data_IF_611308278671
#
_entry.id   IF_611308278671
#
_cell.length_a   1.000
_cell.length_b   1.000
_cell.length_c   1.000
_cell.angle_alpha   90.00
_cell.angle_beta   90.00
_cell.angle_gamma   90.00
#
_symmetry.space_group_name_H-M   'P 1'
#
loop_
_entity.id
_entity.type
_entity.pdbx_description
1 polymer ?
#
# COMPACT_ATOMS: atom_id res chain seq x y z
N UNK A 1 24.44 41.27 -77.17
CA UNK A 1 22.79 41.71 -76.79
C UNK A 1 22.03 40.66 -76.43
N UNK A 2 21.52 39.70 -75.19
CA UNK A 2 20.78 40.13 -74.34
C UNK A 2 19.33 39.83 -75.30
N UNK A 3 18.60 39.14 -74.65
CA UNK A 3 18.03 38.63 -73.31
C UNK A 3 17.09 37.71 -73.26
N UNK A 4 17.40 36.69 -71.82
CA UNK A 4 16.69 37.17 -70.36
C UNK A 4 15.73 35.77 -70.70
N UNK A 5 15.44 34.79 -69.67
CA UNK A 5 14.30 34.05 -68.58
C UNK A 5 13.18 35.13 -69.02
N UNK A 6 12.45 33.50 -69.07
CA UNK A 6 11.09 33.68 -68.75
C UNK A 6 10.96 32.32 -67.96
N UNK A 7 11.18 31.94 -66.93
CA UNK A 7 10.60 31.14 -65.59
C UNK A 7 9.39 31.10 -65.64
N UNK A 8 8.13 30.42 -65.62
CA UNK A 8 6.37 30.54 -64.92
C UNK A 8 6.36 29.76 -64.39
N UNK A 9 6.00 29.62 -62.67
CA UNK A 9 6.49 28.17 -61.85
C UNK A 9 5.02 27.84 -62.25
N UNK A 10 4.45 26.34 -62.69
CA UNK A 10 3.37 25.65 -62.46
C UNK A 10 3.05 24.97 -60.93
N UNK A 11 2.18 26.21 -60.19
CA UNK A 11 1.46 26.21 -59.03
C UNK A 11 1.22 24.91 -58.44
N UNK A 12 1.19 24.12 -57.32
CA UNK A 12 0.79 23.46 -56.24
C UNK A 12 0.14 22.41 -56.94
N UNK A 13 -1.09 21.07 -56.98
CA UNK A 13 -1.32 20.98 -55.81
C UNK A 13 -1.14 19.43 -56.09
N UNK A 14 -0.15 18.91 -55.02
CA UNK A 14 -0.30 17.77 -54.43
C UNK A 14 -1.04 17.60 -53.05
N UNK A 15 -2.15 16.73 -53.30
CA UNK A 15 -3.40 15.85 -52.71
C UNK A 15 -2.91 15.80 -51.11
N UNK A 16 -3.43 16.85 -50.31
CA UNK A 16 -2.72 16.96 -48.72
C UNK A 16 -3.06 15.09 -48.11
N UNK A 17 -1.55 14.99 -47.88
CA UNK A 17 -1.36 13.92 -46.87
C UNK A 17 -2.08 14.54 -45.74
N UNK A 18 -3.11 14.00 -44.82
CA UNK A 18 -3.57 14.30 -43.75
C UNK A 18 -2.89 14.14 -42.64
N UNK A 19 -2.02 15.71 -42.60
CA UNK A 19 -1.18 15.22 -41.09
C UNK A 19 -1.87 14.05 -40.21
N UNK A 20 -1.09 13.57 -39.72
CA UNK A 20 -1.26 12.36 -38.26
C UNK A 20 -1.39 13.31 -37.52
N UNK A 21 -2.82 13.66 -36.75
CA UNK A 21 -2.57 14.37 -35.74
C UNK A 21 -2.23 14.10 -34.72
N UNK A 22 -1.24 15.30 -34.46
CA UNK A 22 -0.53 15.45 -33.08
C UNK A 22 -0.46 14.17 -32.00
N UNK A 23 0.58 13.37 -32.55
CA UNK A 23 1.00 12.54 -31.72
C UNK A 23 1.28 13.39 -30.09
N UNK A 24 -0.36 13.78 -29.30
CA UNK A 24 0.10 14.30 -27.56
C UNK A 24 1.32 12.93 -26.91
N UNK A 25 2.69 13.02 -27.21
CA UNK A 25 3.55 12.64 -25.72
C UNK A 25 3.22 12.78 -24.99
N UNK A 26 1.91 12.98 -24.20
CA UNK A 26 1.27 13.27 -22.99
C UNK A 26 0.64 11.96 -22.11
N UNK A 27 0.34 11.67 -21.00
CA UNK A 27 0.06 10.94 -20.52
C UNK A 27 -1.40 11.00 -20.44
N UNK A 28 -1.73 9.66 -20.47
CA UNK A 28 -3.23 9.84 -20.44
C UNK A 28 -3.86 8.29 -20.09
N UNK A 29 -4.65 9.05 -18.84
CA UNK A 29 -5.29 8.28 -17.95
C UNK A 29 -6.55 7.10 -18.07
N UNK A 30 -6.87 7.67 -19.15
CA UNK A 30 -7.36 6.76 -19.97
C UNK A 30 -7.21 5.40 -20.40
N UNK A 31 -6.12 5.34 -21.42
CA UNK A 31 -4.94 4.29 -21.66
C UNK A 31 -4.51 3.38 -20.10
N UNK A 32 -4.39 4.01 -19.68
CA UNK A 32 -3.92 3.15 -18.49
C UNK A 32 -4.75 2.97 -16.94
N UNK A 33 -6.14 3.52 -17.26
CA UNK A 33 -7.59 2.56 -16.83
C UNK A 33 -7.38 1.38 -17.71
N UNK A 34 -7.68 1.57 -18.90
CA UNK A 34 -7.93 0.56 -20.01
C UNK A 34 -6.99 -0.50 -19.81
N UNK A 35 -5.94 -0.43 -19.30
CA UNK A 35 -4.40 -1.64 -19.67
C UNK A 35 -4.99 -1.87 -18.15
N UNK A 36 -4.99 -1.49 -17.04
CA UNK A 36 -5.18 -2.09 -15.44
C UNK A 36 -6.21 -2.73 -15.79
N UNK A 37 -7.20 -2.64 -16.29
CA UNK A 37 -9.16 -3.42 -16.53
C UNK A 37 -8.41 -4.29 -17.40
N UNK A 38 -7.41 -4.52 -18.20
CA UNK A 38 -7.10 -5.63 -19.49
C UNK A 38 -6.00 -6.49 -18.68
N UNK A 39 -5.37 -6.16 -17.79
CA UNK A 39 -4.37 -7.05 -17.12
C UNK A 39 -5.37 -8.04 -15.98
N UNK A 40 -6.54 -7.20 -15.46
CA UNK A 40 -7.14 -7.78 -14.58
C UNK A 40 -8.30 -8.81 -15.41
N UNK A 41 -8.73 -8.56 -16.09
CA UNK A 41 -9.82 -9.36 -17.06
C UNK A 41 -9.21 -10.16 -17.78
N UNK A 42 -7.66 -10.11 -18.61
CA UNK A 42 -7.55 -10.80 -19.48
C UNK A 42 -6.01 -10.56 -19.75
N UNK A 43 -5.07 -11.06 -18.58
CA UNK A 43 -3.76 -10.78 -18.38
C UNK A 43 -2.92 -11.59 -19.70
N UNK A 44 -3.89 -12.81 -20.09
CA UNK A 44 -2.54 -13.45 -20.92
C UNK A 44 -2.64 -12.96 -22.60
N UNK A 45 -3.91 -12.41 -22.78
CA UNK A 45 -4.18 -11.16 -24.27
C UNK A 45 -3.01 -9.65 -24.00
N UNK A 46 -3.45 -9.39 -22.38
CA UNK A 46 -2.51 -8.18 -22.27
C UNK A 46 -0.59 -8.50 -22.53
N UNK A 47 -0.18 -9.56 -21.57
CA UNK A 47 1.25 -9.96 -21.31
C UNK A 47 1.79 -10.28 -22.38
N UNK A 48 0.96 -10.99 -23.14
CA UNK A 48 1.21 -11.40 -25.09
C UNK A 48 1.81 -10.07 -25.64
N UNK A 49 1.04 -9.21 -26.21
CA UNK A 49 1.05 -8.05 -26.77
C UNK A 49 1.56 -7.14 -26.01
N UNK A 50 2.12 -7.04 -24.87
CA UNK A 50 2.80 -5.37 -24.50
C UNK A 50 4.23 -5.65 -24.91
N UNK A 51 4.35 -3.98 -24.98
CA UNK A 51 5.45 -3.69 -26.19
C UNK A 51 6.96 -4.06 -24.59
N UNK A 52 7.77 -4.86 -25.15
CA UNK A 52 9.31 -5.33 -24.47
C UNK A 52 10.24 -4.55 -24.50
N UNK A 53 10.17 -3.28 -24.89
CA UNK A 53 11.27 -2.35 -24.79
C UNK A 53 10.54 -0.89 -25.37
N UNK A 54 10.99 0.25 -25.22
CA UNK A 54 10.58 1.63 -25.25
C UNK A 54 10.74 2.34 -23.83
N UNK A 55 12.06 2.66 -23.19
CA UNK A 55 12.02 2.79 -21.36
C UNK A 55 11.49 2.22 -20.89
N UNK A 56 11.77 3.13 -19.52
CA UNK A 56 10.76 2.95 -18.41
C UNK A 56 9.62 4.16 -17.82
N UNK A 57 9.57 5.45 -18.13
CA UNK A 57 8.79 5.87 -18.88
C UNK A 57 7.35 5.53 -18.35
N UNK A 58 6.29 5.36 -19.47
CA UNK A 58 5.17 4.23 -19.28
C UNK A 58 4.98 3.27 -18.09
N UNK A 59 5.83 2.31 -17.92
CA UNK A 59 5.62 1.46 -16.78
C UNK A 59 5.81 1.98 -15.49
N UNK A 60 6.45 2.84 -15.22
CA UNK A 60 6.67 3.93 -13.99
C UNK A 60 5.70 4.92 -13.97
N UNK A 61 5.00 5.90 -14.85
CA UNK A 61 3.66 6.40 -14.86
C UNK A 61 2.30 5.52 -14.01
N UNK A 62 2.35 4.03 -14.85
CA UNK A 62 1.49 3.22 -14.96
C UNK A 62 1.42 2.50 -13.36
N UNK A 63 2.92 2.52 -12.42
CA UNK A 63 2.85 1.89 -11.42
C UNK A 63 2.84 3.84 -10.07
N UNK A 64 2.87 4.54 -10.60
CA UNK A 64 2.28 5.72 -10.12
C UNK A 64 0.58 6.11 -9.40
N UNK A 65 0.29 5.76 -11.05
CA UNK A 65 -1.40 6.08 -11.06
C UNK A 65 -1.64 5.06 -10.03
N UNK A 66 -1.55 3.36 -10.02
CA UNK A 66 -1.92 2.58 -9.17
C UNK A 66 -1.51 2.93 -7.82
N UNK A 67 -0.37 3.27 -7.39
CA UNK A 67 -0.32 3.57 -6.03
C UNK A 67 -0.93 5.07 -5.34
N UNK A 68 -1.47 5.87 -6.60
CA UNK A 68 -2.54 7.25 -5.97
C UNK A 68 -3.04 6.28 -5.86
N UNK A 69 -4.01 5.29 -6.66
CA UNK A 69 -5.53 5.07 -6.53
C UNK A 69 -5.71 4.39 -4.98
N UNK A 70 -4.66 3.29 -5.15
CA UNK A 70 -4.51 2.04 -3.61
C UNK A 70 -4.57 3.17 -2.54
N UNK A 71 -3.63 4.17 -2.97
CA UNK A 71 -3.84 5.32 -1.52
C UNK A 71 -4.54 5.96 -1.11
N UNK A 72 -5.49 6.11 -1.89
CA UNK A 72 -6.22 7.15 -1.84
C UNK A 72 -7.27 6.06 -1.15
N UNK A 73 -7.62 5.11 -1.87
CA UNK A 73 -8.68 4.26 -1.08
C UNK A 73 -8.37 3.81 -0.01
N UNK A 74 -6.98 3.69 0.15
CA UNK A 74 -6.25 3.22 1.81
C UNK A 74 -7.43 4.75 2.93
N UNK A 75 -6.33 5.52 2.04
CA UNK A 75 -7.03 6.93 2.78
C UNK A 75 -8.26 7.24 3.60
N UNK A 76 -9.47 7.23 2.45
CA UNK A 76 -11.08 6.80 2.76
C UNK A 76 -11.30 5.94 3.71
N UNK A 77 -10.41 4.61 3.69
CA UNK A 77 -11.38 3.53 4.58
C UNK A 77 -10.63 3.91 6.06
N UNK A 78 -9.48 4.60 5.98
CA UNK A 78 -8.95 5.23 7.12
C UNK A 78 -9.67 5.90 8.09
N UNK A 79 -9.82 6.78 6.82
CA UNK A 79 -10.76 7.94 7.48
C UNK A 79 -12.11 7.58 8.56
N UNK A 80 -12.63 6.28 7.76
CA UNK A 80 -13.81 5.74 8.21
C UNK A 80 -13.44 4.87 9.38
N UNK A 81 -11.95 4.83 10.05
CA UNK A 81 -12.01 3.63 10.59
C UNK A 81 -11.53 2.54 10.65
N UNK A 82 -11.61 2.00 9.63
CA UNK A 82 -11.72 0.90 8.81
C UNK A 82 -9.98 0.16 8.70
N UNK A 83 -9.23 0.98 9.15
CA UNK A 83 -7.50 0.42 8.67
C UNK A 83 -6.87 0.87 9.48
N UNK A 84 -7.30 0.99 11.04
CA UNK A 84 -6.59 1.55 12.15
C UNK A 84 -5.69 3.01 12.08
N UNK A 85 -6.24 3.79 10.94
CA UNK A 85 -5.00 4.44 11.23
C UNK A 85 -5.31 6.17 11.03
N UNK A 86 -6.89 6.18 11.43
CA UNK A 86 -7.64 7.45 11.17
C UNK A 86 -7.39 8.51 10.43
N UNK A 87 -7.59 9.58 10.41
CA UNK A 87 -7.09 10.49 9.69
C UNK A 87 -5.08 10.99 9.08
N UNK A 88 -4.68 9.89 9.33
CA UNK A 88 -2.85 9.69 9.53
C UNK A 88 -2.54 8.74 8.18
N UNK A 89 -3.93 8.10 8.16
CA UNK A 89 -3.92 6.92 6.67
C UNK A 89 -4.08 7.82 5.33
N UNK A 90 -4.81 9.13 5.77
CA UNK A 90 -4.87 10.18 4.00
C UNK A 90 -3.23 10.64 3.65
N UNK A 91 -2.13 10.80 4.55
CA UNK A 91 -0.43 10.53 3.93
C UNK A 91 -0.11 9.07 2.89
N UNK A 92 -1.20 8.28 2.98
CA UNK A 92 -0.72 6.98 1.76
C UNK A 92 -1.22 7.58 0.13
N UNK A 93 -2.01 8.59 -0.19
CA UNK A 93 -2.00 8.92 -1.05
C UNK A 93 -0.32 9.42 -1.57
N UNK A 94 0.37 10.19 -0.88
CA UNK A 94 1.62 10.08 -1.29
C UNK A 94 2.74 9.36 -0.79
N UNK A 95 2.80 8.94 -0.29
CA UNK A 95 3.36 7.60 0.40
C UNK A 95 3.47 6.14 -0.32
N UNK A 96 2.39 6.10 -0.97
CA UNK A 96 2.11 4.78 -1.32
C UNK A 96 3.00 5.05 -3.03
N UNK A 97 2.79 5.87 -3.77
CA UNK A 97 3.12 5.93 -5.60
C UNK A 97 4.91 6.26 -5.35
N UNK A 98 5.46 6.74 -4.23
CA UNK A 98 7.04 6.87 -3.54
C UNK A 98 7.34 5.13 -3.38
N UNK A 99 6.56 4.52 -2.51
CA UNK A 99 7.09 3.48 -2.27
C UNK A 99 6.83 2.42 -3.01
N UNK A 100 5.38 2.76 -3.77
CA UNK A 100 5.94 1.34 -4.95
C UNK A 100 6.85 1.84 -6.15
N UNK A 101 6.53 3.03 -6.49
CA UNK A 101 7.92 3.38 -7.62
C UNK A 101 9.06 2.81 -7.23
N UNK A 102 9.61 3.12 -6.20
CA UNK A 102 11.03 2.61 -5.85
C UNK A 102 10.71 1.01 -5.44
N UNK A 103 9.91 0.24 -4.75
CA UNK A 103 9.49 -1.14 -4.54
C UNK A 103 9.41 -1.56 -5.53
N UNK A 104 8.71 -1.39 -6.99
CA UNK A 104 8.87 -2.00 -8.04
C UNK A 104 10.16 -2.04 -9.06
N UNK A 105 11.28 -1.29 -8.89
CA UNK A 105 12.32 -1.41 -9.58
C UNK A 105 12.78 -2.85 -8.79
N UNK A 106 12.92 -2.83 -7.13
CA UNK A 106 13.23 -3.40 -6.47
C UNK A 106 12.64 -5.00 -7.04
N UNK A 107 11.58 -4.79 -7.12
CA UNK A 107 10.57 -6.46 -6.78
C UNK A 107 11.20 -6.86 -8.26
N UNK A 108 11.37 -6.18 -9.43
CA UNK A 108 11.64 -5.92 -10.91
C UNK A 108 13.15 -6.93 -10.60
N UNK A 109 14.04 -6.47 -9.87
CA UNK A 109 15.51 -6.86 -9.99
C UNK A 109 15.45 -8.59 -9.75
N UNK A 110 14.68 -8.81 -8.60
CA UNK A 110 14.89 -9.89 -7.69
C UNK A 110 13.79 -10.54 -9.14
N UNK A 111 12.85 -10.77 -9.64
CA UNK A 111 12.00 -11.11 -10.76
C UNK A 111 12.78 -11.34 -12.06
N UNK A 112 13.76 -10.47 -11.95
CA UNK A 112 14.32 -10.82 -13.24
C UNK A 112 15.78 -11.54 -13.42
N UNK A 113 16.46 -11.75 -12.03
CA UNK A 113 17.19 -12.70 -11.66
C UNK A 113 16.50 -13.98 -11.83
N UNK A 114 15.46 -14.44 -11.21
CA UNK A 114 14.41 -15.48 -11.37
C UNK A 114 13.99 -16.06 -12.60
N UNK A 115 13.82 -15.11 -13.58
CA UNK A 115 13.19 -15.31 -14.75
C UNK A 115 14.84 -15.75 -15.67
N UNK A 116 15.87 -15.11 -15.49
CA UNK A 116 17.37 -15.35 -16.03
C UNK A 116 17.59 -17.01 -15.24
N UNK A 117 17.37 -17.08 -14.31
CA UNK A 117 17.73 -18.48 -13.78
C UNK A 117 17.24 -19.70 -14.01
N UNK A 118 15.61 -19.44 -14.62
CA UNK A 118 14.74 -19.82 -15.76
C UNK A 118 14.92 -20.07 -17.06
N UNK A 119 15.75 -19.04 -17.35
CA UNK A 119 16.25 -18.78 -19.04
C UNK A 119 15.77 -18.05 -19.78
N UNK A 120 15.45 -17.67 -19.15
CA UNK A 120 14.47 -15.92 -19.83
C UNK A 120 15.52 -15.31 -20.84
N UNK A 121 15.34 -15.03 -22.37
CA UNK A 121 15.74 -14.41 -23.02
C UNK A 121 15.99 -13.25 -22.99
N UNK A 122 15.14 -12.98 -22.67
CA UNK A 122 15.09 -11.00 -21.91
C UNK A 122 15.57 -9.87 -20.94
N UNK A 123 15.29 -8.76 -21.33
CA UNK A 123 16.59 -7.66 -20.39
C UNK A 123 15.52 -7.52 -18.94
N UNK A 124 16.35 -6.87 -18.27
CA UNK A 124 15.44 -6.33 -17.11
C UNK A 124 14.21 -5.04 -17.47
N UNK A 125 14.60 -4.30 -18.33
CA UNK A 125 13.20 -3.53 -19.12
C UNK A 125 11.93 -4.32 -19.56
N UNK A 126 12.44 -5.39 -20.00
CA UNK A 126 10.88 -6.64 -20.32
C UNK A 126 10.46 -6.75 -18.69
N UNK A 127 11.30 -7.25 -17.71
CA UNK A 127 10.90 -7.90 -16.80
C UNK A 127 10.35 -6.68 -15.80
N UNK A 128 10.53 -5.46 -15.36
CA UNK A 128 10.08 -3.99 -15.07
C UNK A 128 8.77 -4.00 -15.41
N UNK A 129 8.48 -4.06 -16.68
CA UNK A 129 7.04 -3.87 -17.55
C UNK A 129 6.32 -4.60 -16.76
N UNK A 130 7.11 -6.04 -17.09
CA UNK A 130 5.87 -6.92 -16.49
C UNK A 130 5.09 -6.78 -14.91
N UNK A 131 6.28 -6.58 -14.34
CA UNK A 131 6.28 -6.06 -12.25
C UNK A 131 5.27 -4.92 -12.20
N UNK A 132 5.38 -3.73 -13.44
CA UNK A 132 4.47 -2.62 -13.26
C UNK A 132 3.28 -2.65 -13.80
N UNK A 133 2.90 -3.64 -14.81
CA UNK A 133 1.75 -3.85 -14.85
C UNK A 133 0.73 -4.82 -13.48
N UNK A 134 1.92 -5.71 -13.02
CA UNK A 134 1.07 -6.55 -11.80
C UNK A 134 0.85 -5.50 -10.74
N UNK A 135 1.12 -4.20 -10.78
CA UNK A 135 0.43 -3.51 -9.73
C UNK A 135 -0.89 -3.00 -9.86
N UNK A 136 -1.77 -3.21 -11.25
CA UNK A 136 -2.92 -2.90 -11.51
C UNK A 136 -3.90 -3.74 -10.55
N UNK A 137 -3.63 -4.77 -10.01
CA UNK A 137 -4.55 -5.26 -8.82
C UNK A 137 -4.25 -4.39 -7.14
N UNK A 138 -3.58 -3.16 -7.31
CA UNK A 138 -3.71 -2.96 -5.90
C UNK A 138 -4.86 -2.15 -5.52
N UNK A 139 -5.12 -1.55 -6.54
CA UNK A 139 -6.63 -0.72 -5.87
C UNK A 139 -7.71 -1.75 -5.64
N UNK A 140 -7.71 -2.56 -5.94
CA UNK A 140 -8.78 -3.84 -6.10
C UNK A 140 -8.39 -4.32 -3.90
N UNK A 141 -7.18 -4.72 -4.30
CA UNK A 141 -6.52 -5.01 -3.01
C UNK A 141 -7.23 -3.75 -1.91
N UNK A 142 -6.24 -2.77 -2.02
CA UNK A 142 -6.91 -1.80 -1.06
C UNK A 142 -8.60 -1.84 -0.66
N UNK A 143 -9.29 -2.42 -1.49
CA UNK A 143 -10.78 -2.33 -1.42
C UNK A 143 -11.11 -3.62 -0.34
N UNK A 144 -10.46 -4.98 -0.54
CA UNK A 144 -10.40 -6.21 -0.01
C UNK A 144 -10.02 -6.11 1.31
N UNK A 145 -8.92 -5.36 1.40
CA UNK A 145 -8.20 -5.06 2.80
C UNK A 145 -9.42 -4.89 4.16
N UNK A 146 -10.50 -4.42 3.75
CA UNK A 146 -11.52 -4.43 4.72
C UNK A 146 -11.20 -5.26 5.50
N UNK A 147 -11.66 -6.66 4.95
CA UNK A 147 -12.28 -7.86 5.54
C UNK A 147 -9.96 -8.26 5.86
N UNK A 148 -9.99 -8.75 7.35
CA UNK A 148 -8.82 -9.26 7.85
C UNK A 148 -8.24 -10.38 7.31
N UNK A 149 -6.82 -10.54 6.92
CA UNK A 149 -5.99 -11.51 6.71
C UNK A 149 -6.76 -11.93 4.38
N UNK A 150 -7.76 -11.19 3.74
CA UNK A 150 -8.57 -11.36 2.70
C UNK A 150 -7.53 -11.05 1.86
N UNK A 151 -7.39 -9.28 1.90
CA UNK A 151 -6.41 -8.74 1.14
C UNK A 151 -5.16 -9.26 0.71
N UNK A 152 -4.66 -9.64 1.69
CA UNK A 152 -3.18 -10.54 1.63
C UNK A 152 -3.23 -11.64 0.90
N UNK A 153 -4.42 -12.83 0.85
CA UNK A 153 -4.61 -13.46 0.23
C UNK A 153 -5.11 -13.28 -0.85
N UNK A 154 -5.86 -12.54 -1.73
CA UNK A 154 -5.89 -12.35 -2.94
C UNK A 154 -4.75 -11.88 -3.56
N UNK A 155 -4.02 -10.51 -3.24
CA UNK A 155 -2.62 -9.91 -3.47
C UNK A 155 -1.78 -10.89 -3.92
N UNK A 156 -1.84 -12.16 -3.00
CA UNK A 156 -1.04 -12.83 -3.22
C UNK A 156 -1.29 -14.34 -4.18
N UNK A 157 -2.21 -14.26 -4.24
CA UNK A 157 -2.83 -15.53 -5.27
C UNK A 157 -2.96 -15.13 -6.69
N UNK A 158 -3.27 -13.54 -6.68
CA UNK A 158 -3.45 -13.14 -8.43
C UNK A 158 -2.04 -12.92 -8.51
N UNK A 159 -1.37 -12.34 -7.91
CA UNK A 159 0.24 -11.95 -7.99
C UNK A 159 0.86 -13.00 -8.18
N UNK A 160 0.42 -13.94 -7.91
CA UNK A 160 1.31 -15.56 -8.59
C UNK A 160 0.75 -15.86 -9.63
N UNK A 161 -0.86 -15.46 -9.87
CA UNK A 161 -0.98 -15.97 -11.30
C UNK A 161 -0.77 -15.40 -12.51
N UNK A 162 -0.67 -13.62 -12.14
CA UNK A 162 -0.32 -12.73 -13.21
C UNK A 162 1.25 -13.25 -13.22
N UNK A 163 2.60 -12.96 -12.01
CA UNK A 163 3.48 -13.89 -12.82
C UNK A 163 3.67 -14.84 -13.34
N UNK A 164 3.01 -16.38 -12.90
CA UNK A 164 3.20 -17.15 -13.85
C UNK A 164 2.45 -16.90 -15.43
N UNK A 165 1.46 -16.29 -15.92
CA UNK A 165 1.06 -15.59 -17.19
C UNK A 165 2.01 -14.78 -17.43
N UNK A 166 2.73 -13.84 -16.70
CA UNK A 166 3.96 -12.95 -17.88
C UNK A 166 5.18 -14.16 -17.97
N UNK A 167 5.49 -15.19 -17.31
CA UNK A 167 6.60 -16.31 -17.31
C UNK A 167 6.09 -16.69 -18.86
N UNK A 168 4.92 -17.04 -19.11
CA UNK A 168 4.49 -18.11 -20.14
C UNK A 168 4.79 -17.28 -21.51
N UNK A 169 3.72 -16.10 -21.55
CA UNK A 169 3.16 -15.39 -22.19
C UNK A 169 4.49 -14.39 -22.93
N UNK A 170 5.31 -13.75 -21.73
CA UNK A 170 6.39 -12.77 -22.35
C UNK A 170 8.01 -13.59 -22.17
N UNK A 171 8.26 -14.39 -21.13
CA UNK A 171 9.36 -15.07 -20.87
C UNK A 171 9.29 -16.42 -21.63
N UNK A 172 8.25 -16.80 -22.18
CA UNK A 172 7.89 -18.16 -22.97
C UNK A 172 8.65 -18.90 -22.22
N UNK A 173 8.38 -19.00 -20.70
CA UNK A 173 8.58 -20.76 -19.76
C UNK A 173 7.68 -21.23 -19.92
N UNK A 174 8.31 -22.66 -19.62
CA UNK A 174 7.23 -23.63 -19.67
C UNK A 174 6.13 -22.99 -17.99
N UNK A 175 4.59 -23.80 -18.59
CA UNK A 175 3.90 -23.23 -17.58
C UNK A 175 4.02 -24.41 -16.39
N UNK A 176 4.11 -25.71 -16.45
CA UNK A 176 4.43 -26.44 -15.02
C UNK A 176 5.40 -25.77 -14.61
N UNK A 177 6.61 -25.87 -14.99
CA UNK A 177 8.01 -24.97 -14.23
C UNK A 177 7.79 -23.56 -13.60
N UNK A 178 7.17 -22.50 -14.47
CA UNK A 178 6.63 -21.54 -13.82
C UNK A 178 5.35 -21.46 -12.56
N UNK A 179 4.57 -22.54 -12.80
CA UNK A 179 3.86 -22.53 -11.64
C UNK A 179 3.99 -23.41 -10.40
N UNK A 180 5.58 -23.98 -10.59
CA UNK A 180 6.37 -24.88 -9.36
C UNK A 180 6.97 -23.71 -9.12
N UNK A 181 7.45 -22.90 -9.52
CA UNK A 181 8.84 -21.94 -8.88
C UNK A 181 7.64 -20.68 -8.27
N UNK A 182 7.15 -20.03 -9.21
CA UNK A 182 6.19 -19.19 -8.46
C UNK A 182 4.87 -19.51 -7.60
N UNK A 183 4.56 -20.70 -7.44
CA UNK A 183 3.93 -21.82 -6.18
C UNK A 183 3.92 -21.56 -5.21
N UNK A 184 5.73 -22.10 -4.69
CA UNK A 184 6.12 -22.13 -3.90
C UNK A 184 6.64 -21.24 -3.48
N UNK A 185 7.23 -20.07 -4.23
CA UNK A 185 7.07 -18.74 -3.93
C UNK A 185 6.40 -18.17 -3.22
N UNK A 186 4.30 -18.15 -4.12
CA UNK A 186 3.47 -17.45 -3.24
C UNK A 186 3.07 -18.44 -2.26
N UNK A 187 3.32 -19.46 -1.81
CA UNK A 187 3.48 -19.59 -0.72
C UNK A 187 3.57 -19.57 0.46
N UNK A 188 5.29 -19.58 0.14
CA UNK A 188 6.27 -18.73 1.38
C UNK A 188 5.76 -17.01 1.70
N UNK A 189 5.26 -16.18 0.32
CA UNK A 189 4.87 -15.00 0.41
C UNK A 189 3.91 -15.05 1.18
N UNK A 190 2.34 -15.71 1.33
CA UNK A 190 1.82 -15.69 1.89
C UNK A 190 1.62 -16.42 3.48
N UNK A 191 2.35 -17.11 3.34
CA UNK A 191 2.53 -17.47 5.11
C UNK A 191 3.65 -16.25 5.75
N UNK A 192 4.17 -15.66 5.15
CA UNK A 192 5.35 -14.24 5.56
C UNK A 192 4.02 -13.21 5.64
N UNK A 193 3.07 -12.97 4.46
CA UNK A 193 2.46 -11.89 4.53
C UNK A 193 1.11 -12.20 5.54
N UNK A 194 0.57 -13.35 5.85
CA UNK A 194 -0.30 -13.43 7.09
C UNK A 194 0.20 -13.50 8.46
N UNK A 195 1.79 -13.75 8.71
CA UNK A 195 2.46 -13.78 9.70
C UNK A 195 2.93 -12.22 10.01
N UNK A 196 2.75 -11.45 9.25
CA UNK A 196 3.15 -10.08 9.18
C UNK A 196 2.07 -9.50 9.44
N UNK A 197 0.60 -9.31 8.93
CA UNK A 197 -0.85 -9.33 9.35
C UNK A 197 -0.96 -9.47 10.56
N UNK A 198 -1.28 -11.04 11.26
CA UNK A 198 -0.69 -11.28 12.68
C UNK A 198 -0.05 -10.08 13.38
N UNK A 199 0.97 -10.17 13.06
CA UNK A 199 2.01 -9.17 14.25
C UNK A 199 1.52 -7.72 13.89
N UNK A 200 1.32 -7.14 12.94
CA UNK A 200 0.67 -5.66 12.87
C UNK A 200 -0.68 -5.26 13.90
N UNK A 201 -1.46 -6.22 13.62
CA UNK A 201 -2.90 -6.90 14.28
C UNK A 201 -2.75 -6.34 16.01
N UNK A 202 -1.44 -7.23 16.26
CA UNK A 202 -1.23 -7.74 17.84
C UNK A 202 -0.32 -6.43 18.36
N UNK A 203 0.59 -5.58 17.64
CA UNK A 203 1.13 -4.31 18.06
C UNK A 203 -0.06 -3.29 17.93
N UNK A 204 -0.98 -3.25 17.14
CA UNK A 204 -1.79 -2.00 17.13
C UNK A 204 -2.82 -2.45 18.47
N UNK A 205 -3.48 -3.72 18.87
CA UNK A 205 -4.18 -4.14 19.85
C UNK A 205 -2.85 -3.60 21.14
N UNK A 206 -1.84 -3.72 21.02
CA UNK A 206 -0.41 -3.39 22.38
C UNK A 206 -0.45 -1.88 22.59
N UNK A 207 -0.38 -1.56 21.41
CA UNK A 207 -0.58 0.23 21.56
C UNK A 207 -1.31 0.70 21.67
N UNK A 208 -2.89 0.56 21.24
CA UNK A 208 -4.10 0.86 22.19
C UNK A 208 -3.99 0.94 23.45
N UNK A 209 -3.93 -0.57 23.72
CA UNK A 209 -3.74 -0.72 25.42
C UNK A 209 -2.71 0.12 26.03
N UNK A 210 -1.72 0.37 25.20
CA UNK A 210 -0.43 0.92 26.07
C UNK A 210 -1.26 2.76 25.93
N UNK A 211 -1.76 3.23 24.89
CA UNK A 211 -2.37 4.74 24.73
C UNK A 211 -4.00 4.66 25.84
N UNK A 212 -4.83 4.11 25.90
CA UNK A 212 -6.01 3.53 27.10
C UNK A 212 -5.06 3.80 28.32
N UNK A 213 -3.84 3.24 28.76
CA UNK A 213 -3.58 3.12 30.13
C UNK A 213 -2.90 4.59 30.19
N UNK A 214 -2.16 4.91 29.05
CA UNK A 214 -1.33 6.23 29.20
C UNK A 214 -2.33 7.31 29.78
N UNK A 215 -3.12 7.44 29.17
CA UNK A 215 -4.40 8.42 29.31
C UNK A 215 -4.93 8.36 30.74
N UNK A 216 -5.52 7.29 30.89
CA UNK A 216 -5.73 6.97 32.57
C UNK A 216 -4.99 7.16 33.50
N UNK A 217 -3.38 7.07 33.22
CA UNK A 217 -2.38 7.41 34.27
C UNK A 217 -2.84 9.75 34.23
N UNK A 218 -2.44 10.11 33.05
CA UNK A 218 -2.83 11.20 32.73
C UNK A 218 -3.95 11.55 33.78
N UNK A 219 -5.32 11.37 33.22
CA UNK A 219 -6.30 11.56 33.97
C UNK A 219 -6.51 11.90 35.46
N UNK A 220 -5.77 10.50 35.93
CA UNK A 220 -5.31 10.27 37.50
C UNK A 220 -4.21 11.51 38.21
N UNK A 221 -3.32 11.56 37.39
CA UNK A 221 -2.06 12.89 37.27
C UNK A 221 -3.02 14.10 37.43
N UNK A 222 -4.36 14.45 36.40
CA UNK A 222 -5.04 15.77 36.62
C UNK A 222 -5.94 15.58 37.89
N UNK A 223 -6.66 14.65 38.12
CA UNK A 223 -7.22 14.38 39.88
C UNK A 223 -6.50 14.76 40.61
N UNK A 224 -4.86 14.40 40.78
CA UNK A 224 -3.70 14.58 42.06
C UNK A 224 -3.84 15.89 42.11
N UNK A 225 -4.07 16.96 40.93
CA UNK A 225 -3.63 18.35 41.33
C UNK A 225 -2.44 18.63 39.99
N UNK A 226 -2.24 17.26 39.18
CA UNK A 226 -0.70 17.32 38.18
C UNK A 226 -1.21 18.24 36.93
N UNK A 227 -1.24 19.36 36.20
CA UNK A 227 -1.74 19.50 35.17
C UNK A 227 -0.81 19.20 34.17
N UNK A 228 -1.07 19.53 33.06
CA UNK A 228 -0.50 19.07 31.23
C UNK A 228 0.85 19.87 31.29
N UNK A 229 1.00 20.67 31.74
CA UNK A 229 1.69 22.02 31.98
C UNK A 229 2.95 21.66 32.90
N UNK A 230 2.62 20.46 33.85
CA UNK A 230 3.45 20.30 35.11
C UNK A 230 2.61 21.42 35.92
N UNK A 231 2.47 22.36 35.68
CA UNK A 231 2.02 23.13 37.02
C UNK A 231 1.45 22.26 38.25
N UNK A 232 1.15 22.71 39.19
CA UNK A 232 1.14 21.59 40.57
C UNK A 232 -0.36 22.36 40.75
N UNK A 233 -1.68 21.99 40.71
CA UNK A 233 -3.19 22.64 41.63
C UNK A 233 -2.89 22.45 43.12
N UNK A 234 -2.35 23.22 43.75
CA UNK A 234 -2.37 22.50 45.11
C UNK A 234 -4.07 22.90 45.78
N UNK A 235 -5.01 23.09 45.25
CA UNK A 235 -5.96 22.84 45.83
C UNK A 235 -6.59 21.30 45.68
N UNK A 236 -6.35 20.82 44.36
CA UNK A 236 -7.27 19.67 43.86
C UNK A 236 -6.01 18.60 44.67
N UNK A 237 -4.27 18.96 44.95
CA UNK A 237 -3.84 17.68 45.38
C UNK A 237 -3.65 17.99 47.15
N UNK A 238 -3.96 18.84 47.55
CA UNK A 238 -4.85 19.48 48.91
C UNK A 238 -6.43 18.21 49.33
N UNK A 239 -6.61 18.41 48.56
CA UNK A 239 -8.30 17.66 47.95
C UNK A 239 -7.99 16.05 47.73
N UNK A 240 -7.29 15.77 46.93
CA UNK A 240 -6.98 14.40 46.99
C UNK A 240 -6.24 13.49 47.91
N UNK A 241 -5.17 14.65 48.67
CA UNK A 241 -4.48 13.77 50.33
C UNK A 241 -5.12 13.76 50.76
N UNK A 242 -6.56 14.79 51.23
CA UNK A 242 -7.26 14.34 52.24
C UNK A 242 -8.39 13.32 52.32
N UNK A 243 -8.91 13.30 50.77
CA UNK A 243 -9.51 12.04 50.48
C UNK A 243 -9.03 10.15 50.52
N UNK A 244 -7.27 10.80 50.62
CA UNK A 244 -6.77 9.43 50.89
C UNK A 244 -6.56 9.45 52.16
N UNK A 245 -6.00 10.57 53.19
CA UNK A 245 -6.05 10.65 54.81
C UNK A 245 -7.30 9.80 55.39
N UNK A 246 -8.53 10.11 54.55
CA UNK A 246 -9.91 9.94 55.62
C UNK A 246 -9.89 8.30 54.74
N UNK A 247 -9.95 7.44 54.17
CA UNK A 247 -9.94 6.52 52.97
C UNK A 247 -8.81 5.24 54.27
N UNK A 248 -8.01 6.10 54.52
CA UNK A 248 -7.00 4.79 55.47
C UNK A 248 -7.13 5.05 56.91
N UNK A 249 -8.27 6.21 56.91
CA UNK A 249 -8.64 6.52 58.64
C UNK A 249 -9.71 5.37 58.48
N UNK A 250 -10.58 5.27 57.94
CA UNK A 250 -11.58 4.11 57.54
C UNK A 250 -11.59 3.01 57.73
N UNK A 251 -10.39 3.02 56.62
CA UNK A 251 -9.78 1.08 56.50
C UNK A 251 -9.48 0.56 57.75
N UNK A 252 -8.22 1.64 58.64
CA UNK A 252 -8.01 1.04 60.01
C UNK A 252 -9.19 0.83 61.15
N UNK A 253 -10.33 1.66 61.02
CA UNK A 253 -11.28 1.62 61.80
C UNK A 253 -11.94 0.40 61.45
N UNK A 254 -12.44 -0.26 60.42
CA UNK A 254 -12.65 -1.42 59.83
C UNK A 254 -11.91 -2.70 60.54
N UNK A 255 -10.35 -2.65 59.82
CA UNK A 255 -9.56 -4.10 60.56
C UNK A 255 -9.68 -3.92 62.03
N UNK A 256 -9.96 -2.82 62.33
CA UNK A 256 -10.29 -2.81 64.23
C UNK A 256 -11.65 -3.59 64.63
N UNK A 257 -12.82 -3.32 64.05
CA UNK A 257 -13.50 -3.64 63.80
C UNK A 257 -14.69 -5.19 63.79
N UNK A 258 -13.49 -5.58 61.95
CA UNK A 258 -13.15 -7.35 62.17
C UNK A 258 -12.29 -8.16 63.00
N UNK A 259 -11.59 -7.72 63.59
CA UNK A 259 -10.83 -8.17 64.09
C UNK A 259 -11.34 -8.45 65.69
N UNK A 260 -12.42 -7.61 66.41
CA UNK A 260 -13.66 -7.58 67.46
C UNK A 260 -14.60 -8.49 67.37
N UNK A 261 -14.28 -9.03 66.23
CA UNK A 261 -15.94 -9.90 65.89
C UNK A 261 -16.02 -10.62 65.81
N UNK A 262 -14.48 -11.28 65.55
CA UNK A 262 -14.43 -12.68 65.42
C UNK A 262 -13.62 -13.57 67.29
N UNK A 263 -14.59 -13.54 68.43
CA UNK A 263 -14.23 -14.30 69.28
C UNK A 263 -15.74 -15.84 69.15
N UNK A 264 -15.22 -17.01 68.55
CA UNK A 264 -16.03 -17.94 68.66
C UNK A 264 -16.92 -17.88 69.96
N UNK A 265 -18.30 -17.93 69.62
CA UNK A 265 -18.87 -19.05 70.83
C UNK A 265 -18.95 -19.96 71.17
#
# INVERSE_FOLDING_TARGET
>A
MHEENQWTPASDESPGESNPKNSSSGFDLGTVIAQAKQVITDPGTFYRNMPKSGGFGEPLIFVIVMGVLAGAIYGVLSIFGLTGAGAAGLGAIIVAPIALSIGSFISSAIMFVIWKLMGSPHDYQTAYRCMAYATAILPVVAIVSIIPYLGTVVRTAWGVWLVITASTEVHGRNKQTAALVFGILGVIGLLTGLSGEYAQRELQEKMERHAEQMEERFQSLEKMGLGEDGEIDPEKMGRALGEFMQGMQQAGKSEQQDSQGAEPE
#
